data_IF_339329289691
#
_entry.id   IF_339329289691
#
_cell.length_a   1.000
_cell.length_b   1.000
_cell.length_c   1.000
_cell.angle_alpha   90.00
_cell.angle_beta   90.00
_cell.angle_gamma   90.00
#
_symmetry.space_group_name_H-M   'P 1'
#
loop_
_entity.id
_entity.type
_entity.pdbx_description
1 polymer ?
#
# COMPACT_ATOMS: atom_id res chain seq x y z
N UNK A 1 9.37 3.82 4.36
CA UNK A 1 8.71 3.02 5.07
C UNK A 1 7.31 3.64 4.76
N UNK A 2 7.07 4.86 6.15
CA UNK A 2 5.75 5.71 6.32
C UNK A 2 5.31 6.29 4.73
N UNK A 3 6.59 6.86 4.27
CA UNK A 3 6.11 6.84 2.59
C UNK A 3 5.24 6.77 2.13
N UNK A 4 6.21 5.53 1.70
CA UNK A 4 5.30 4.50 0.87
C UNK A 4 4.03 4.29 0.79
N UNK A 5 3.95 4.02 2.28
CA UNK A 5 2.42 3.45 3.02
C UNK A 5 1.45 4.74 2.55
N UNK A 6 1.93 6.30 2.55
CA UNK A 6 1.34 7.24 2.45
C UNK A 6 0.65 7.66 0.70
N UNK A 7 1.46 7.75 -0.11
CA UNK A 7 1.45 7.70 -1.21
C UNK A 7 0.31 6.00 -1.35
N UNK A 8 0.59 4.95 -1.13
CA UNK A 8 -0.52 4.11 -1.52
C UNK A 8 -1.89 4.13 -1.18
N UNK A 9 -2.19 4.86 0.07
CA UNK A 9 -3.14 5.29 0.30
C UNK A 9 -3.81 6.50 -0.38
N UNK A 10 -2.84 7.68 -0.49
CA UNK A 10 -3.44 8.24 -1.25
C UNK A 10 -3.79 7.77 -2.93
N UNK A 11 -3.19 6.43 -3.25
CA UNK A 11 -4.11 6.27 -4.49
C UNK A 11 -5.38 5.76 -4.56
N UNK A 12 -5.20 4.83 -3.07
CA UNK A 12 -6.55 4.13 -3.35
C UNK A 12 -7.43 5.36 -2.41
N UNK A 13 -7.20 6.58 -2.32
CA UNK A 13 -8.39 7.69 -1.78
C UNK A 13 -8.57 8.38 -3.23
N UNK A 14 -8.10 8.39 -4.54
CA UNK A 14 -7.59 8.61 -5.42
C UNK A 14 -8.73 8.18 -6.62
N UNK A 15 -8.91 6.56 -5.86
CA UNK A 15 -10.13 6.02 -6.72
C UNK A 15 -11.23 5.53 -5.93
N UNK A 16 -11.45 5.73 -4.76
CA UNK A 16 -12.47 5.32 -4.08
C UNK A 16 -12.81 6.45 -3.13
N UNK A 17 -12.44 7.64 -3.20
CA UNK A 17 -12.72 9.24 -2.53
C UNK A 17 -12.88 8.98 -1.00
N UNK A 18 -12.31 7.73 -0.61
CA UNK A 18 -12.91 7.25 0.84
C UNK A 18 -11.47 6.86 1.62
N UNK A 19 -11.51 7.38 2.60
CA UNK A 19 -10.45 6.44 3.92
C UNK A 19 -10.94 5.83 4.87
N UNK A 20 -12.28 5.28 4.59
CA UNK A 20 -12.92 4.21 5.40
C UNK A 20 -12.83 2.66 5.12
N UNK A 21 -11.97 2.44 5.91
CA UNK A 21 -11.67 0.72 4.86
C UNK A 21 -12.94 -0.12 5.03
N UNK A 22 -14.11 0.28 5.45
CA UNK A 22 -15.18 -0.72 5.14
C UNK A 22 -16.06 -0.19 4.03
N UNK A 23 -16.16 1.03 3.95
CA UNK A 23 -16.39 1.73 2.11
C UNK A 23 -15.47 1.34 1.48
N UNK A 24 -13.89 1.30 1.71
CA UNK A 24 -12.73 0.92 0.64
C UNK A 24 -12.98 -0.22 -0.08
N UNK A 25 -13.27 -1.68 1.09
CA UNK A 25 -13.63 -2.88 1.02
C UNK A 25 -15.05 -3.16 -0.10
N UNK A 26 -16.00 -2.55 -0.21
CA UNK A 26 -16.97 -2.43 -1.03
C UNK A 26 -16.64 -1.93 -2.26
N UNK A 27 -15.72 -0.32 -2.11
CA UNK A 27 -15.65 -0.44 -3.37
C UNK A 27 -14.58 -0.58 -4.50
N UNK A 28 -13.81 -1.03 -3.57
CA UNK A 28 -12.57 -1.95 -4.17
C UNK A 28 -13.01 -3.14 -5.31
N UNK A 29 -14.14 -4.16 -4.62
CA UNK A 29 -14.43 -5.45 -5.59
C UNK A 29 -14.79 -4.91 -6.64
N UNK A 30 -15.68 -3.85 -7.26
CA UNK A 30 -16.24 -3.58 -8.46
C UNK A 30 -15.24 -3.13 -9.27
N UNK A 31 -14.20 -2.28 -8.64
CA UNK A 31 -12.57 -1.69 -9.30
C UNK A 31 -12.04 -2.86 -9.96
N UNK A 32 -11.72 -4.11 -9.21
CA UNK A 32 -11.37 -5.09 -9.76
C UNK A 32 -12.02 -6.18 -10.80
N UNK A 33 -13.14 -6.15 -11.15
CA UNK A 33 -13.93 -6.93 -12.05
C UNK A 33 -14.28 -6.41 -13.28
N UNK A 34 -13.99 -5.18 -13.42
CA UNK A 34 -14.23 -4.51 -14.51
C UNK A 34 -12.60 -4.17 -15.12
N UNK A 35 -11.29 -4.91 -14.64
CA UNK A 35 -10.22 -4.83 -14.95
C UNK A 35 -9.21 -4.01 -13.74
N UNK A 36 -8.16 -4.99 -13.18
CA UNK A 36 -7.63 -3.98 -12.07
C UNK A 36 -7.01 -2.44 -12.81
N UNK A 37 -7.56 -1.50 -12.06
CA UNK A 37 -7.04 -0.31 -12.74
C UNK A 37 -5.99 0.11 -11.66
N UNK A 38 -5.08 0.48 -13.05
CA UNK A 38 -3.57 0.77 -12.74
C UNK A 38 -3.12 1.33 -11.39
N UNK A 39 -4.11 2.37 -11.23
CA UNK A 39 -3.55 3.40 -9.85
C UNK A 39 -3.88 2.53 -8.79
N UNK A 40 -4.86 1.57 -8.73
CA UNK A 40 -5.05 0.24 -7.78
C UNK A 40 -3.85 -0.60 -7.19
N UNK A 41 -3.08 -0.91 -8.43
CA UNK A 41 -2.23 -1.84 -8.53
C UNK A 41 -0.76 -0.86 -8.07
N UNK A 42 -0.99 0.45 -8.13
CA UNK A 42 0.38 0.89 -7.75
C UNK A 42 0.18 1.22 -6.18
N UNK A 43 -0.74 1.56 -6.22
CA UNK A 43 -1.05 1.54 -4.64
C UNK A 43 -0.85 0.27 -3.78
N UNK A 44 -1.25 -1.20 -4.08
CA UNK A 44 -1.06 -2.14 -3.67
C UNK A 44 0.39 -2.09 -3.54
N UNK A 45 1.27 -2.23 -4.21
CA UNK A 45 2.92 -1.95 -4.85
C UNK A 45 3.30 -1.18 -3.74
N UNK A 46 2.74 -0.03 -3.36
CA UNK A 46 3.40 0.88 -2.59
C UNK A 46 2.83 0.68 -1.36
N UNK A 47 2.06 0.31 -0.88
CA UNK A 47 1.38 -0.55 0.60
C UNK A 47 2.51 -1.37 0.60
N UNK A 48 3.03 -2.48 0.04
CA UNK A 48 3.28 -3.52 0.14
C UNK A 48 4.77 -3.37 1.03
N UNK A 49 5.87 -2.49 -0.28
CA UNK A 49 7.19 -2.33 -0.02
C UNK A 49 6.84 -1.45 1.54
N UNK A 50 5.75 -0.37 1.15
CA UNK A 50 5.91 0.19 2.54
C UNK A 50 5.84 -0.51 3.81
N UNK A 51 5.22 -1.75 4.05
CA UNK A 51 4.88 -2.21 5.32
C UNK A 51 6.20 -3.42 5.03
N UNK A 52 6.45 -3.73 4.23
CA UNK A 52 7.63 -4.80 3.83
C UNK A 52 8.85 -4.13 4.43
N UNK A 53 9.37 -3.03 4.61
CA UNK A 53 10.10 -2.32 5.06
C UNK A 53 10.28 -2.09 6.18
N UNK A 54 8.94 -1.63 6.90
CA UNK A 54 9.02 -1.66 8.28
C UNK A 54 8.94 -3.14 8.92
N UNK A 55 8.35 -4.05 8.31
CA UNK A 55 9.20 -5.26 9.25
C UNK A 55 10.26 -5.88 8.77
N UNK A 56 10.87 -5.19 8.23
CA UNK A 56 12.32 -5.95 7.79
C UNK A 56 12.26 -7.43 7.14
N UNK A 57 11.19 -7.66 6.17
CA UNK A 57 11.09 -8.92 5.41
C UNK A 57 11.78 -8.71 4.37
N UNK A 58 13.06 -9.89 3.70
CA UNK A 58 13.83 -9.99 2.42
C UNK A 58 12.95 -9.01 1.75
N UNK A 59 13.66 -8.57 0.35
CA UNK A 59 15.51 -8.08 0.80
C UNK A 59 15.57 -6.56 1.42
N UNK A 60 14.19 -6.21 2.37
CA UNK A 60 14.59 -4.57 2.83
C UNK A 60 14.59 -4.57 4.12
N UNK A 61 15.98 -5.71 4.82
CA UNK A 61 16.01 -5.59 5.99
C UNK A 61 17.66 -5.16 6.22
N UNK A 62 17.77 -4.53 5.39
CA UNK A 62 19.37 -4.06 5.38
C UNK A 62 19.30 -3.02 6.60
N UNK A 63 18.62 -2.13 6.99
CA UNK A 63 18.62 -1.04 7.90
C UNK A 63 18.33 -1.61 9.37
N UNK A 64 17.93 -2.87 9.34
CA UNK A 64 18.22 -3.57 10.73
C UNK A 64 19.34 -3.96 11.74
N UNK A 65 20.01 -4.24 11.21
CA UNK A 65 21.59 -4.43 12.18
C UNK A 65 22.53 -3.13 12.30
N UNK A 66 22.13 -2.28 11.67
CA UNK A 66 22.57 -0.68 12.25
C UNK A 66 21.91 0.03 12.85
N UNK A 67 20.97 -0.52 13.32
CA UNK A 67 19.70 0.33 14.08
C UNK A 67 19.84 -0.44 15.40
N UNK A 68 20.61 -0.84 15.84
CA UNK A 68 20.50 -2.64 16.63
C UNK A 68 22.19 -2.79 17.22
N UNK A 69 23.02 -1.86 16.90
CA UNK A 69 24.62 -2.17 17.17
C UNK A 69 24.77 -0.42 18.07
#
# INVERSE_FOLDING_TARGET
>A
GATFYVIGVGLLYLVTGTLNIVDLAARLGPAFDGGASRPVLAALAFITVGISLKLALFPLHVWLPNAYA
#
